data_IF_202233179291
#
_entry.id   IF_202233179291
#
_cell.length_a   1.000
_cell.length_b   1.000
_cell.length_c   1.000
_cell.angle_alpha   90.00
_cell.angle_beta   90.00
_cell.angle_gamma   90.00
#
_symmetry.space_group_name_H-M   'P 1'
#
loop_
_entity.id
_entity.type
_entity.pdbx_description
1 polymer ?
#
# COMPACT_ATOMS: atom_id res chain seq x y z
N UNK A 1 -8.02 10.48 -21.60
CA UNK A 1 -7.02 11.15 -22.95
C UNK A 1 -7.34 12.57 -22.59
N UNK A 2 -6.22 13.68 -22.52
CA UNK A 2 -6.12 14.82 -22.16
C UNK A 2 -7.50 15.50 -23.50
N UNK A 3 -8.06 16.22 -23.54
CA UNK A 3 -9.21 17.10 -24.67
C UNK A 3 -8.63 18.13 -24.67
N UNK A 4 -8.42 18.79 -23.56
CA UNK A 4 -8.13 20.54 -23.44
C UNK A 4 -7.15 21.05 -22.43
N UNK A 5 -6.58 22.07 -22.44
CA UNK A 5 -5.40 22.66 -21.11
C UNK A 5 -5.79 23.77 -21.28
N UNK A 6 -6.06 24.25 -19.99
CA UNK A 6 -6.67 25.71 -19.78
C UNK A 6 -5.17 26.30 -18.56
N UNK A 7 -4.21 27.73 -19.20
CA UNK A 7 -4.16 28.16 -18.40
C UNK A 7 -4.22 29.42 -17.50
N UNK A 8 -4.12 29.07 -16.42
CA UNK A 8 -4.69 31.11 -15.63
C UNK A 8 -3.11 31.46 -15.23
N UNK A 9 -3.05 33.04 -15.51
CA UNK A 9 -2.21 33.84 -15.09
C UNK A 9 -2.54 34.45 -13.79
N UNK A 10 -1.71 34.23 -12.34
CA UNK A 10 -1.90 35.31 -11.20
C UNK A 10 -1.59 36.58 -11.23
N UNK A 11 -2.15 37.17 -10.71
CA UNK A 11 -1.08 38.50 -10.94
C UNK A 11 -0.01 38.69 -10.08
N UNK A 12 0.33 37.63 -8.90
CA UNK A 12 1.51 37.61 -8.14
C UNK A 12 2.96 37.07 -8.43
N UNK A 13 3.69 38.36 -8.31
CA UNK A 13 5.10 37.82 -8.95
C UNK A 13 5.81 36.87 -7.85
N UNK A 14 6.39 35.72 -8.22
CA UNK A 14 7.10 34.72 -7.37
C UNK A 14 8.28 34.85 -7.94
N UNK A 15 9.53 34.96 -6.99
CA UNK A 15 10.83 34.83 -7.62
C UNK A 15 11.35 33.44 -8.10
N UNK A 16 10.84 32.30 -7.15
CA UNK A 16 11.01 31.27 -7.62
C UNK A 16 10.38 30.45 -8.71
N UNK A 17 9.00 30.50 -9.13
CA UNK A 17 8.39 30.33 -9.69
C UNK A 17 7.19 31.31 -10.59
N UNK A 18 6.97 30.32 -12.21
CA UNK A 18 5.74 31.62 -12.46
C UNK A 18 4.38 31.32 -11.85
N UNK A 19 3.19 32.10 -11.26
CA UNK A 19 2.05 32.07 -11.00
C UNK A 19 0.99 31.51 -11.98
N UNK A 20 1.12 30.36 -12.09
CA UNK A 20 0.25 30.24 -13.31
C UNK A 20 -0.84 28.35 -12.75
N UNK A 21 -2.00 28.49 -13.00
CA UNK A 21 -3.31 27.66 -12.72
C UNK A 21 -3.31 26.83 -13.91
N UNK A 22 -3.22 25.65 -14.01
CA UNK A 22 -3.24 24.63 -15.27
C UNK A 22 -4.84 24.13 -14.63
N UNK A 23 -5.80 23.77 -16.01
CA UNK A 23 -6.75 23.29 -15.37
C UNK A 23 -6.54 22.10 -17.36
N UNK A 24 -6.74 20.51 -16.49
CA UNK A 24 -6.51 19.77 -17.77
C UNK A 24 -8.18 18.87 -17.77
N UNK A 25 -8.52 19.44 -19.07
CA UNK A 25 -10.27 18.63 -19.40
C UNK A 25 -9.66 17.21 -19.83
N UNK A 26 -10.33 16.25 -19.28
CA UNK A 26 -10.17 15.16 -20.31
C UNK A 26 -11.12 13.95 -20.12
N UNK A 27 -11.24 12.90 -20.77
CA UNK A 27 -11.96 11.33 -20.32
C UNK A 27 -11.35 10.68 -19.54
N UNK A 28 -11.74 10.08 -18.55
CA UNK A 28 -11.56 8.99 -17.33
C UNK A 28 -11.53 7.85 -18.81
N UNK A 29 -10.17 7.40 -18.83
CA UNK A 29 -10.09 6.19 -20.45
C UNK A 29 -10.74 4.71 -18.92
N UNK A 30 -11.46 4.06 -19.82
CA UNK A 30 -11.67 2.66 -19.20
C UNK A 30 -10.52 1.51 -19.34
N UNK A 31 -9.27 1.91 -19.49
CA UNK A 31 -8.48 1.26 -19.29
C UNK A 31 -7.62 0.76 -18.26
N UNK A 32 -8.03 -0.40 -17.41
CA UNK A 32 -7.69 -0.62 -15.88
C UNK A 32 -6.93 0.20 -15.07
N UNK A 33 -8.02 0.45 -13.80
CA UNK A 33 -8.19 1.35 -12.85
C UNK A 33 -6.31 1.63 -12.22
N UNK A 34 -5.68 2.12 -12.93
CA UNK A 34 -4.62 2.58 -12.63
C UNK A 34 -4.83 4.15 -11.47
N UNK A 35 -4.58 2.92 -10.03
CA UNK A 35 -4.93 3.49 -8.74
C UNK A 35 -3.65 4.13 -8.75
N UNK A 36 -3.63 5.61 -7.92
CA UNK A 36 -2.84 6.46 -7.33
C UNK A 36 -2.57 6.29 -6.00
N UNK A 37 -1.20 6.37 -5.18
CA UNK A 37 -1.01 5.83 -3.80
C UNK A 37 0.33 7.12 -3.66
N UNK A 38 0.31 7.62 -2.58
CA UNK A 38 1.31 8.41 -2.02
C UNK A 38 2.25 7.30 -1.53
N UNK A 39 3.46 7.81 -1.24
CA UNK A 39 4.57 6.45 -0.80
C UNK A 39 5.44 7.86 -0.17
N UNK A 40 5.69 7.50 1.38
CA UNK A 40 6.15 8.35 2.43
C UNK A 40 7.13 7.58 2.99
N UNK A 41 8.63 8.55 2.82
CA UNK A 41 9.95 7.53 3.35
C UNK A 41 10.68 8.68 4.57
N UNK A 42 10.96 7.97 5.48
CA UNK A 42 12.10 8.61 6.69
C UNK A 42 13.24 7.75 6.71
N UNK A 43 13.66 8.21 7.49
CA UNK A 43 15.41 7.57 7.88
C UNK A 43 15.42 7.88 9.18
N UNK A 44 15.40 6.66 10.09
CA UNK A 44 15.86 6.92 11.23
C UNK A 44 17.21 5.90 12.50
N UNK A 45 18.13 6.89 12.96
CA UNK A 45 19.05 6.03 13.29
C UNK A 45 19.19 5.77 15.14
N UNK A 46 17.55 6.88 15.58
CA UNK A 46 17.89 6.39 17.09
C UNK A 46 16.60 5.92 17.22
N UNK A 47 15.87 5.00 16.87
CA UNK A 47 14.31 4.53 16.93
C UNK A 47 14.74 3.04 17.67
N UNK A 48 14.19 2.97 18.59
CA UNK A 48 14.41 1.05 18.79
C UNK A 48 13.72 0.19 18.09
N UNK A 49 12.89 -0.65 17.63
CA UNK A 49 12.80 -1.80 17.17
C UNK A 49 11.02 -1.92 17.82
N UNK A 50 11.27 -1.71 19.08
CA UNK A 50 9.47 -1.65 19.68
C UNK A 50 9.02 -0.78 19.39
N UNK A 51 9.54 0.57 19.60
CA UNK A 51 8.87 1.56 18.84
C UNK A 51 8.16 1.43 17.70
N UNK A 52 9.51 0.51 17.01
CA UNK A 52 9.16 0.46 15.14
C UNK A 52 7.83 -0.24 15.04
N UNK A 53 7.72 -1.28 15.55
CA UNK A 53 7.10 -2.22 15.67
C UNK A 53 5.32 -1.30 16.31
N UNK A 54 5.38 -0.63 17.36
CA UNK A 54 4.20 0.20 17.24
C UNK A 54 3.88 1.49 16.48
N UNK A 55 5.00 1.65 15.88
CA UNK A 55 4.83 3.06 15.00
C UNK A 55 4.16 1.77 13.39
N UNK A 56 4.27 0.61 13.29
CA UNK A 56 3.78 0.12 12.17
C UNK A 56 2.48 -0.31 12.71
N UNK A 57 1.96 -0.77 13.53
CA UNK A 57 0.68 -1.16 14.04
C UNK A 57 0.17 0.36 13.68
N UNK A 58 0.25 1.50 14.23
CA UNK A 58 -0.59 3.03 14.31
C UNK A 58 -0.82 3.28 12.72
N UNK A 59 0.00 3.29 11.48
CA UNK A 59 0.13 3.28 10.50
C UNK A 59 -0.74 2.29 9.76
N UNK A 60 -0.83 0.98 10.18
CA UNK A 60 -2.07 0.33 9.49
C UNK A 60 -3.41 0.64 9.87
N UNK A 61 -3.60 1.02 11.54
CA UNK A 61 -4.79 1.39 11.92
C UNK A 61 -5.25 2.37 11.40
N UNK A 62 -4.47 3.55 10.91
CA UNK A 62 -4.70 4.70 9.95
C UNK A 62 -5.04 4.54 8.54
N UNK A 63 -4.80 3.27 8.38
CA UNK A 63 -5.45 2.90 6.92
C UNK A 63 -3.88 2.68 5.71
N UNK A 64 -2.74 2.60 6.12
CA UNK A 64 -2.10 2.35 5.59
C UNK A 64 -1.64 1.04 4.42
N UNK A 65 -2.02 1.25 3.28
CA UNK A 65 -1.69 0.38 2.51
C UNK A 65 -0.73 -0.75 2.43
N UNK A 66 0.55 -0.21 3.00
CA UNK A 66 1.90 -1.30 3.39
C UNK A 66 2.79 -0.19 3.63
N UNK A 67 3.36 -1.02 5.21
CA UNK A 67 4.62 -0.48 5.78
C UNK A 67 5.63 -1.79 5.90
N UNK A 68 6.92 -1.25 5.58
CA UNK A 68 8.18 -1.35 5.60
C UNK A 68 9.00 -1.10 6.14
N UNK A 69 10.69 -1.52 6.46
CA UNK A 69 11.14 -1.11 6.97
C UNK A 69 12.52 -1.49 6.47
N UNK A 70 13.31 -0.75 5.97
CA UNK A 70 15.02 -1.34 5.06
C UNK A 70 15.91 -0.99 6.33
N UNK A 71 17.03 -1.61 6.37
CA UNK A 71 18.32 -1.39 7.11
C UNK A 71 18.79 -1.06 6.21
N UNK A 72 19.15 0.45 6.91
CA UNK A 72 20.53 1.47 6.39
C UNK A 72 21.65 1.61 6.77
N UNK A 73 22.66 2.17 6.05
CA UNK A 73 23.66 2.47 6.99
C UNK A 73 23.66 4.27 6.74
N UNK A 74 23.96 5.21 7.88
CA UNK A 74 23.56 6.37 7.77
C UNK A 74 24.97 7.12 8.17
N UNK A 75 25.03 8.33 8.28
CA UNK A 75 26.57 8.96 8.15
C UNK A 75 26.94 8.85 9.49
N UNK A 76 28.54 8.80 9.91
CA UNK A 76 29.19 8.86 11.21
C UNK A 76 28.80 7.54 11.47
N UNK A 77 28.84 6.19 10.31
CA UNK A 77 28.96 4.78 10.76
C UNK A 77 27.54 4.26 11.56
N UNK A 78 26.41 5.46 11.79
CA UNK A 78 25.20 4.83 12.11
C UNK A 78 24.63 4.00 11.78
N UNK A 79 23.91 2.85 12.19
CA UNK A 79 22.89 1.91 11.71
C UNK A 79 21.64 2.83 12.07
N UNK A 80 20.99 2.23 11.09
CA UNK A 80 19.49 3.08 10.83
C UNK A 80 18.29 2.52 10.31
N UNK A 81 17.30 2.19 9.89
CA UNK A 81 16.23 2.26 9.12
C UNK A 81 15.55 3.31 8.92
N UNK A 82 15.18 3.04 7.29
CA UNK A 82 14.60 3.73 6.60
C UNK A 82 12.94 2.76 6.40
N UNK A 83 12.15 3.81 7.18
CA UNK A 83 10.62 3.48 7.01
C UNK A 83 10.01 4.11 6.06
N UNK A 84 9.68 3.00 4.58
CA UNK A 84 8.53 3.39 3.84
C UNK A 84 7.04 2.92 4.00
N UNK A 85 6.35 4.31 3.91
CA UNK A 85 5.09 3.59 3.76
C UNK A 85 4.30 3.93 2.51
N UNK A 86 2.86 3.19 2.64
CA UNK A 86 2.47 3.22 1.31
C UNK A 86 1.03 3.59 1.74
N UNK A 87 0.46 4.61 1.13
CA UNK A 87 -1.04 5.11 1.61
C UNK A 87 -1.90 5.79 0.32
N UNK A 88 -3.06 5.94 0.72
CA UNK A 88 -3.70 6.50 -0.42
C UNK A 88 -3.84 8.27 0.12
N UNK A 89 -4.09 8.71 -1.68
CA UNK A 89 -3.28 10.34 -1.24
C UNK A 89 -4.12 11.27 -0.36
N UNK A 90 -5.55 10.74 -0.83
CA UNK A 90 -6.12 11.68 1.02
C UNK A 90 -5.91 11.29 2.37
N UNK A 91 -5.37 10.16 2.18
CA UNK A 91 -4.78 9.76 3.89
C UNK A 91 -2.80 10.36 4.26
N UNK A 92 -3.02 11.17 3.44
CA UNK A 92 -1.32 11.29 3.09
C UNK A 92 -1.31 12.29 4.44
N UNK A 93 -1.60 13.20 5.01
CA UNK A 93 -1.54 14.01 6.12
C UNK A 93 -1.74 13.38 7.40
N UNK A 94 -2.78 12.28 7.94
CA UNK A 94 -2.72 11.73 8.55
C UNK A 94 -1.81 10.66 8.60
N UNK A 95 -1.02 10.11 8.16
CA UNK A 95 0.18 8.99 8.20
C UNK A 95 1.04 9.77 8.17
N UNK A 96 1.38 10.86 7.70
CA UNK A 96 2.57 11.91 7.93
C UNK A 96 2.56 12.80 9.65
N UNK A 97 1.84 12.78 10.14
CA UNK A 97 1.30 13.01 11.49
C UNK A 97 2.00 11.87 12.50
N UNK A 98 1.32 10.48 12.15
CA UNK A 98 1.97 9.98 12.48
C UNK A 98 3.38 9.56 12.64
N UNK A 99 3.72 9.56 11.38
CA UNK A 99 5.24 9.50 11.75
C UNK A 99 6.05 10.77 12.39
N UNK A 100 5.39 11.84 12.11
CA UNK A 100 6.10 12.70 13.41
C UNK A 100 6.04 12.53 14.69
N UNK A 101 4.75 12.05 14.89
CA UNK A 101 4.58 11.61 16.72
C UNK A 101 4.92 10.78 17.23
N UNK A 102 5.16 9.94 16.78
CA UNK A 102 5.33 8.28 17.20
C UNK A 102 7.06 7.92 16.65
N UNK A 103 7.29 9.01 16.06
CA UNK A 103 9.12 8.79 15.95
C UNK A 103 9.87 10.08 15.71
N UNK A 104 11.04 10.50 15.57
CA UNK A 104 12.28 11.15 16.13
C UNK A 104 12.48 11.96 14.81
N UNK A 105 11.83 11.85 13.47
CA UNK A 105 11.93 12.29 12.39
C UNK A 105 11.53 13.59 12.24
N UNK A 106 12.23 14.10 12.07
CA UNK A 106 12.24 15.88 11.48
C UNK A 106 11.57 16.15 9.63
N UNK A 107 11.78 15.27 9.23
CA UNK A 107 11.55 15.32 7.51
C UNK A 107 10.68 14.10 6.38
N UNK A 108 9.71 13.97 6.32
CA UNK A 108 9.25 12.57 5.43
C UNK A 108 9.12 13.39 3.96
N UNK A 109 9.63 12.52 3.19
CA UNK A 109 9.98 12.79 1.78
C UNK A 109 8.80 11.66 1.59
N UNK A 110 7.71 12.54 0.21
CA UNK A 110 6.74 11.67 -0.29
C UNK A 110 6.80 11.96 -1.83
N UNK A 111 6.41 11.14 -2.77
CA UNK A 111 5.65 10.52 -4.26
C UNK A 111 4.44 10.26 -4.02
N UNK A 112 3.92 10.63 -5.63
CA UNK A 112 3.13 9.96 -5.96
C UNK A 112 3.39 8.91 -7.13
N UNK A 113 2.72 7.75 -6.68
CA UNK A 113 3.18 6.80 -7.68
C UNK A 113 1.63 5.97 -8.32
N UNK A 114 1.69 5.84 -9.38
CA UNK A 114 0.32 5.31 -10.02
C UNK A 114 0.92 3.20 -9.48
N UNK A 115 -0.21 2.89 -9.52
CA UNK A 115 -0.35 1.35 -9.25
C UNK A 115 -1.15 0.71 -10.18
N UNK A 116 -0.91 -0.46 -11.23
CA UNK A 116 -2.05 -1.57 -11.46
C UNK A 116 -2.26 -2.14 -10.83
N UNK A 117 -3.35 -2.34 -10.71
CA UNK A 117 -3.91 -3.47 -9.52
C UNK A 117 -4.77 -4.84 -10.70
N UNK A 118 -4.80 -5.66 -10.32
CA UNK A 118 -5.54 -7.22 -10.28
C UNK A 118 -7.05 -6.63 -9.42
N UNK A 119 -8.05 -7.05 -10.32
CA UNK A 119 -9.53 -6.71 -9.94
C UNK A 119 -9.57 -8.16 -9.01
N UNK A 120 -9.87 -8.44 -7.54
CA UNK A 120 -9.64 -9.15 -6.65
C UNK A 120 -11.04 -9.30 -5.89
N UNK A 121 -11.71 -10.42 -5.46
CA UNK A 121 -13.11 -10.53 -5.07
C UNK A 121 -12.33 -11.53 -3.13
N UNK A 122 -13.27 -11.62 -2.59
CA UNK A 122 -13.46 -12.69 -1.32
C UNK A 122 -14.22 -13.31 -1.75
N UNK A 123 -14.37 -14.66 -2.39
CA UNK A 123 -15.77 -15.26 -2.27
C UNK A 123 -15.60 -16.89 -1.53
N UNK A 124 -16.76 -17.21 -1.21
CA UNK A 124 -16.44 -18.07 -0.17
C UNK A 124 -16.46 -19.71 -1.26
N UNK A 125 -15.89 -20.95 -0.69
CA UNK A 125 -15.56 -21.98 -2.07
C UNK A 125 -15.49 -23.36 -0.53
N UNK A 126 -16.19 -24.71 -1.15
CA UNK A 126 -16.27 -25.67 -0.42
C UNK A 126 -15.37 -26.33 -0.37
N UNK A 127 -15.03 -26.46 0.50
CA UNK A 127 -13.48 -27.56 1.08
C UNK A 127 -14.05 -28.47 1.56
N UNK A 128 -12.90 -29.75 2.02
CA UNK A 128 -12.96 -30.91 3.08
C UNK A 128 -13.16 -30.01 4.83
N UNK A 129 -12.80 -29.36 4.98
CA UNK A 129 -12.76 -28.60 6.39
C UNK A 129 -14.24 -27.48 6.53
N UNK A 130 -14.74 -27.50 5.51
CA UNK A 130 -15.84 -26.36 5.54
C UNK A 130 -15.84 -25.54 4.53
N UNK A 131 -16.79 -24.36 4.49
CA UNK A 131 -16.63 -23.36 3.52
C UNK A 131 -15.11 -21.88 4.06
N UNK A 132 -14.79 -22.15 3.03
CA UNK A 132 -13.34 -21.07 3.04
C UNK A 132 -13.47 -20.33 2.34
N UNK A 133 -13.13 -19.13 3.17
CA UNK A 133 -12.77 -17.51 2.22
C UNK A 133 -11.32 -17.45 1.48
N UNK A 134 -11.31 -17.13 -0.04
CA UNK A 134 -10.39 -16.98 -0.57
C UNK A 134 -10.42 -15.77 -1.25
N UNK A 135 -9.08 -15.53 -1.60
CA UNK A 135 -8.72 -14.33 -2.60
C UNK A 135 -8.63 -14.76 -4.13
N UNK A 136 -10.37 -14.47 -4.98
CA UNK A 136 -9.85 -15.06 -6.07
C UNK A 136 -9.50 -13.15 -6.80
N UNK A 137 -8.57 -13.76 -7.88
CA UNK A 137 -7.90 -12.57 -8.38
C UNK A 137 -8.06 -12.96 -9.95
N UNK A 138 -8.28 -11.83 -10.84
CA UNK A 138 -8.91 -12.04 -12.33
C UNK A 138 -7.30 -11.00 -12.75
N UNK A 139 -7.08 -12.16 -13.66
CA UNK A 139 -5.74 -11.50 -14.83
C UNK A 139 -6.32 -10.59 -15.61
N UNK A 140 -5.59 -9.73 -16.67
CA UNK A 140 -5.93 -8.78 -17.51
C UNK A 140 -6.26 -9.53 -19.00
N UNK A 141 -6.26 -10.78 -18.97
CA UNK A 141 -6.88 -11.69 -19.93
C UNK A 141 -8.21 -12.07 -19.06
N UNK A 142 -9.02 -12.01 -18.47
CA UNK A 142 -10.28 -12.27 -17.78
C UNK A 142 -10.13 -13.96 -17.12
N UNK A 143 -8.79 -14.57 -17.10
CA UNK A 143 -8.56 -15.69 -16.32
C UNK A 143 -8.42 -15.53 -14.81
N UNK A 144 -9.49 -16.00 -13.90
CA UNK A 144 -9.47 -16.47 -12.47
C UNK A 144 -8.64 -17.44 -11.44
N UNK A 145 -7.29 -16.86 -10.76
CA UNK A 145 -7.13 -17.61 -10.01
C UNK A 145 -7.13 -17.16 -8.32
N UNK A 146 -7.17 -18.08 -7.91
CA UNK A 146 -7.43 -18.25 -6.20
C UNK A 146 -6.00 -18.39 -5.26
N UNK A 147 -5.79 -17.47 -4.40
CA UNK A 147 -5.08 -17.03 -3.98
C UNK A 147 -5.30 -17.43 -2.12
N UNK A 148 -4.59 -18.44 -1.37
CA UNK A 148 -4.30 -18.71 0.17
C UNK A 148 -4.49 -17.24 1.22
N UNK A 149 -5.47 -17.07 1.78
CA UNK A 149 -5.12 -15.93 2.83
C UNK A 149 -4.99 -16.33 3.87
N UNK A 150 -3.79 -16.21 4.14
CA UNK A 150 -2.73 -16.45 5.98
C UNK A 150 -3.74 -16.99 6.74
N UNK A 151 -4.90 -15.64 7.15
CA UNK A 151 -5.43 -15.70 8.66
C UNK A 151 -6.72 -16.76 8.49
N UNK A 152 -6.95 -16.96 7.35
CA UNK A 152 -8.61 -18.17 7.12
C UNK A 152 -7.62 -19.66 6.77
N UNK A 153 -6.20 -19.42 6.03
CA UNK A 153 -5.83 -20.45 6.39
C UNK A 153 -5.43 -20.86 7.48
N UNK A 154 -4.57 -20.24 8.16
CA UNK A 154 -4.16 -20.44 9.97
C UNK A 154 -4.88 -21.14 10.61
N UNK A 155 -6.44 -20.38 10.66
CA UNK A 155 -7.65 -20.82 11.26
C UNK A 155 -8.16 -21.84 11.28
N UNK A 156 -8.04 -22.27 9.93
CA UNK A 156 -8.78 -23.56 9.62
C UNK A 156 -7.97 -24.47 9.89
N UNK A 157 -6.34 -24.31 9.69
CA UNK A 157 -5.27 -25.77 10.00
C UNK A 157 -5.34 -25.59 11.32
N UNK A 158 -5.38 -25.06 12.47
CA UNK A 158 -5.52 -24.75 14.03
C UNK A 158 -6.72 -26.12 14.23
N UNK A 159 -7.82 -25.27 13.72
CA UNK A 159 -9.55 -25.96 13.57
C UNK A 159 -9.50 -27.31 13.78
N UNK A 160 -9.03 -28.04 12.70
CA UNK A 160 -9.07 -28.92 12.18
C UNK A 160 -7.33 -30.01 12.39
N UNK A 161 -6.21 -29.25 13.14
CA UNK A 161 -5.36 -30.04 13.82
C UNK A 161 -4.56 -30.28 12.72
N UNK A 162 -4.47 -29.41 11.21
CA UNK A 162 -3.53 -30.10 10.11
C UNK A 162 -2.55 -29.30 9.87
N UNK A 163 -1.45 -29.07 8.97
CA UNK A 163 -0.49 -28.48 8.45
C UNK A 163 -0.73 -27.50 7.84
N UNK A 164 -0.71 -25.84 7.76
CA UNK A 164 -0.69 -25.22 6.85
C UNK A 164 -0.53 -25.21 5.75
N UNK A 165 1.16 -25.79 5.41
CA UNK A 165 0.87 -25.92 3.74
C UNK A 165 -0.17 -27.30 3.31
N UNK A 166 -1.01 -27.84 3.72
CA UNK A 166 -1.72 -28.84 3.14
C UNK A 166 -2.98 -28.15 2.61
N UNK A 167 -3.82 -27.23 3.55
CA UNK A 167 -4.42 -26.29 3.40
C UNK A 167 -4.18 -25.05 2.71
N UNK A 168 -3.20 -24.79 2.34
CA UNK A 168 -2.08 -23.66 1.75
C UNK A 168 -2.31 -24.70 -0.45
N UNK A 169 -1.73 -25.91 0.19
CA UNK A 169 -1.39 -26.13 -1.50
C UNK A 169 -2.98 -26.64 -2.21
N UNK A 170 -4.00 -27.23 -1.01
CA UNK A 170 -5.73 -27.04 -1.67
C UNK A 170 -5.83 -25.58 -2.35
N UNK A 171 -5.99 -25.03 -1.26
CA UNK A 171 -6.20 -23.55 -2.05
C UNK A 171 -5.49 -23.22 -3.84
N UNK A 172 -4.29 -23.63 -4.17
CA UNK A 172 -3.85 -23.48 -5.26
C UNK A 172 -4.17 -24.56 -5.97
N UNK A 173 -4.50 -25.83 -5.73
CA UNK A 173 -5.18 -26.57 -6.45
C UNK A 173 -6.57 -26.23 -6.98
N UNK A 174 -7.33 -24.97 -6.59
CA UNK A 174 -8.26 -24.68 -7.02
C UNK A 174 -7.88 -23.96 -8.90
N UNK A 175 -6.95 -23.52 -8.92
CA UNK A 175 -6.66 -22.87 -10.24
C UNK A 175 -6.27 -23.45 -11.43
N UNK A 176 -6.47 -25.07 -11.72
CA UNK A 176 -6.56 -25.49 -12.47
C UNK A 176 -7.33 -25.32 -13.61
#
# INVERSE_FOLDING_TARGET
VIHDIGYGVGKRDLPDRPNLARILIGDQQDETEVDTVVVLETNLDDTSPEVLGYLMERLFDAGGLDVVFFPVQMKKGRPGVQVQVIGRPDQKDVLMEILFKESTTLGIRFRYSQRKLLERSVVEVDSPWGKIKAKKAVNSDGSAFFLPEYEVCRKIALENNRPLKEIFSWVMSLNK
#
